data_IF_939515606482
#
_entry.id   IF_939515606482
#
_cell.length_a   1.000
_cell.length_b   1.000
_cell.length_c   1.000
_cell.angle_alpha   90.00
_cell.angle_beta   90.00
_cell.angle_gamma   90.00
#
_symmetry.space_group_name_H-M   'P 1'
#
loop_
_entity.id
_entity.type
_entity.pdbx_description
1 polymer ?
#
# COMPACT_ATOMS: atom_id res chain seq x y z
N UNK A 1 -29.84 19.08 -14.35
CA UNK A 1 -28.16 19.84 -13.68
C UNK A 1 -27.57 20.74 -14.79
N UNK A 2 -27.54 21.99 -14.99
CA UNK A 2 -27.07 22.40 -16.19
C UNK A 2 -25.58 21.79 -16.75
N UNK A 3 -25.28 22.15 -18.06
CA UNK A 3 -23.98 21.72 -18.47
C UNK A 3 -22.83 22.62 -18.17
N UNK A 4 -23.15 23.42 -17.86
CA UNK A 4 -22.26 25.11 -17.28
C UNK A 4 -22.08 24.62 -15.52
N UNK A 5 -23.15 24.00 -14.69
CA UNK A 5 -22.79 23.49 -13.45
C UNK A 5 -21.57 22.06 -13.25
N UNK A 6 -22.19 21.79 -14.23
CA UNK A 6 -20.68 20.61 -14.19
C UNK A 6 -19.92 20.47 -14.45
N UNK A 7 -18.93 21.83 -15.60
CA UNK A 7 -18.21 21.95 -15.98
C UNK A 7 -17.55 22.82 -14.90
N UNK A 8 -18.14 23.44 -13.82
CA UNK A 8 -17.47 24.08 -12.64
C UNK A 8 -17.45 22.97 -11.69
N UNK A 9 -18.32 22.04 -11.03
CA UNK A 9 -17.91 20.70 -11.03
C UNK A 9 -16.64 20.12 -11.05
N UNK A 10 -16.57 19.74 -12.18
CA UNK A 10 -15.52 19.17 -12.58
C UNK A 10 -14.13 20.08 -12.59
N UNK A 11 -14.13 21.33 -12.71
CA UNK A 11 -13.02 21.91 -12.76
C UNK A 11 -12.91 22.51 -11.10
N UNK A 12 -13.85 22.45 -9.92
CA UNK A 12 -13.42 22.23 -9.03
C UNK A 12 -12.52 21.33 -8.50
N UNK A 13 -13.24 20.34 -8.73
CA UNK A 13 -12.81 18.90 -8.32
C UNK A 13 -11.19 18.64 -9.22
N UNK A 14 -10.79 19.03 -10.14
CA UNK A 14 -9.87 18.66 -11.20
C UNK A 14 -8.74 20.28 -10.48
N UNK A 15 -9.19 20.94 -9.82
CA UNK A 15 -8.25 22.30 -9.17
C UNK A 15 -8.17 22.23 -7.38
N UNK A 16 -8.77 20.88 -6.98
CA UNK A 16 -8.74 20.27 -5.67
C UNK A 16 -6.79 19.57 -5.66
N UNK A 17 -6.48 19.12 -6.95
CA UNK A 17 -5.59 18.67 -6.81
C UNK A 17 -4.51 19.02 -5.79
N UNK A 18 -4.24 18.86 -4.36
CA UNK A 18 -3.03 19.70 -3.65
C UNK A 18 -2.19 19.10 -4.44
N UNK A 19 -1.08 19.71 -5.04
CA UNK A 19 0.49 19.51 -4.89
C UNK A 19 0.63 18.61 -4.13
N UNK A 20 0.81 17.68 -4.72
CA UNK A 20 1.16 16.10 -4.16
C UNK A 20 2.64 16.37 -3.65
N UNK A 21 2.64 17.03 -3.01
CA UNK A 21 4.54 17.19 -2.38
C UNK A 21 4.41 15.85 -1.52
N UNK A 22 4.85 14.73 -1.94
CA UNK A 22 4.67 13.17 -1.37
C UNK A 22 5.38 13.12 -0.28
N UNK A 23 6.35 14.01 0.17
CA UNK A 23 7.15 13.97 1.30
C UNK A 23 7.25 15.18 2.30
N UNK A 24 6.06 15.98 2.73
CA UNK A 24 6.41 17.18 3.62
C UNK A 24 5.28 16.34 4.51
N UNK A 25 6.35 15.91 5.65
CA UNK A 25 5.60 15.28 7.46
C UNK A 25 4.38 16.47 7.04
N UNK A 26 3.24 16.38 7.75
CA UNK A 26 2.54 17.09 8.01
C UNK A 26 2.68 17.74 9.75
N UNK A 27 2.74 19.14 9.46
CA UNK A 27 3.33 19.99 10.52
C UNK A 27 2.54 19.94 11.92
N UNK A 28 3.66 19.30 12.44
CA UNK A 28 3.13 20.01 13.98
C UNK A 28 2.35 18.48 14.48
N UNK A 29 2.31 17.34 14.15
CA UNK A 29 1.90 16.17 14.85
C UNK A 29 2.91 15.26 15.57
N UNK A 30 4.16 15.75 14.90
CA UNK A 30 5.32 14.52 15.88
C UNK A 30 5.66 13.46 14.81
N UNK A 31 6.61 13.31 14.73
CA UNK A 31 7.81 12.38 14.65
C UNK A 31 6.95 10.67 13.93
N UNK A 32 6.58 10.20 15.42
CA UNK A 32 5.74 8.75 16.01
C UNK A 32 4.64 8.83 14.68
N UNK A 33 3.60 10.19 14.18
CA UNK A 33 2.22 10.05 14.01
C UNK A 33 2.75 10.35 12.60
N UNK A 34 3.64 10.92 12.13
CA UNK A 34 4.20 11.36 10.71
C UNK A 34 4.59 9.79 10.34
N UNK A 35 5.69 8.63 10.37
CA UNK A 35 5.66 7.21 10.48
C UNK A 35 4.36 6.56 10.60
N UNK A 36 3.85 6.88 11.70
CA UNK A 36 2.02 5.71 11.57
C UNK A 36 1.08 5.96 10.48
N UNK A 37 1.22 7.29 10.44
CA UNK A 37 0.30 7.72 8.69
C UNK A 37 1.19 7.49 7.44
N UNK A 38 2.30 7.49 7.33
CA UNK A 38 3.21 6.77 6.32
C UNK A 38 3.00 6.38 5.19
N UNK A 39 1.88 4.89 5.64
CA UNK A 39 1.67 4.06 4.60
C UNK A 39 -0.06 4.19 4.14
N UNK A 40 -0.54 5.11 4.70
CA UNK A 40 -1.74 6.07 4.37
C UNK A 40 -1.17 6.89 3.49
N UNK A 41 -0.70 7.74 3.02
CA UNK A 41 -0.26 8.91 2.70
C UNK A 41 0.54 8.83 1.47
N UNK A 42 1.56 6.99 1.59
CA UNK A 42 1.57 7.02 -0.16
C UNK A 42 1.16 6.08 -0.60
N UNK A 43 0.88 6.81 -1.64
CA UNK A 43 -0.12 5.69 -2.72
C UNK A 43 0.62 4.72 -2.74
N UNK A 44 1.64 4.70 -3.45
CA UNK A 44 2.17 2.80 -3.81
C UNK A 44 2.27 2.20 -2.77
N UNK A 45 2.43 2.22 -1.45
CA UNK A 45 2.22 1.92 0.13
C UNK A 45 0.66 1.46 0.43
N UNK A 46 0.02 2.47 0.46
CA UNK A 46 -1.83 2.32 0.12
C UNK A 46 -1.71 0.88 -0.31
N UNK A 47 -1.79 1.00 -1.90
CA UNK A 47 -2.06 0.85 -2.82
C UNK A 47 -1.97 -1.07 -2.70
N UNK A 48 -0.66 -1.37 -2.24
CA UNK A 48 0.19 -2.27 -2.37
C UNK A 48 -0.43 -3.22 -0.66
N UNK A 49 -0.76 -2.45 0.01
CA UNK A 49 -1.05 -3.09 1.38
C UNK A 49 -2.84 -3.08 1.48
N UNK A 50 -3.33 -2.47 0.73
CA UNK A 50 -4.62 -3.41 0.64
C UNK A 50 -4.69 -4.06 -0.03
N UNK A 51 -4.40 -4.82 -1.45
CA UNK A 51 -4.37 -5.97 -2.64
C UNK A 51 -3.65 -6.80 -1.74
N UNK A 52 -2.69 -6.72 -1.23
CA UNK A 52 -2.12 -7.23 -0.22
C UNK A 52 -3.07 -8.32 0.94
N UNK A 53 -4.02 -7.39 1.78
CA UNK A 53 -4.66 -7.84 2.90
C UNK A 53 -5.88 -8.30 2.44
N UNK A 54 -6.44 -7.85 1.50
CA UNK A 54 -7.28 -8.30 0.43
C UNK A 54 -6.91 -9.65 0.39
N UNK A 55 -6.03 -9.86 -0.10
CA UNK A 55 -6.04 -11.19 -0.74
C UNK A 55 -5.74 -12.42 0.02
N UNK A 56 -4.62 -11.85 1.04
CA UNK A 56 -4.27 -12.71 2.45
C UNK A 56 -5.60 -13.06 3.38
N UNK A 57 -6.60 -11.72 3.27
CA UNK A 57 -8.09 -12.29 4.09
C UNK A 57 -8.63 -13.17 3.33
N UNK A 58 -8.26 -13.33 2.15
CA UNK A 58 -9.64 -14.14 0.90
C UNK A 58 -9.32 -15.30 1.49
N UNK A 59 -7.76 -15.63 1.79
CA UNK A 59 -6.94 -17.06 2.38
C UNK A 59 -7.71 -17.61 3.43
N UNK A 60 -8.43 -16.86 4.09
CA UNK A 60 -8.86 -17.22 5.44
C UNK A 60 -7.85 -17.05 6.43
N UNK A 61 -8.54 -17.07 8.05
CA UNK A 61 -7.67 -16.98 9.37
C UNK A 61 -5.70 -18.44 9.02
N UNK A 62 -6.29 -19.66 8.88
CA UNK A 62 -4.95 -20.41 8.44
C UNK A 62 -4.15 -19.56 7.78
N UNK A 63 -3.76 -18.93 7.01
CA UNK A 63 -2.97 -18.50 5.75
C UNK A 63 -3.05 -17.03 6.47
N UNK A 64 -3.71 -16.35 7.35
CA UNK A 64 -3.58 -14.49 8.01
C UNK A 64 -2.39 -14.68 8.82
N UNK A 65 -2.02 -15.67 9.64
CA UNK A 65 -0.94 -15.69 10.39
C UNK A 65 0.23 -15.67 10.06
N UNK A 66 0.65 -16.29 9.44
CA UNK A 66 1.75 -16.65 8.42
C UNK A 66 1.78 -15.77 7.75
N UNK A 67 1.18 -15.33 7.00
CA UNK A 67 1.28 -13.75 5.75
C UNK A 67 1.54 -12.61 6.94
N UNK A 68 0.76 -12.28 7.94
CA UNK A 68 1.21 -11.69 8.93
C UNK A 68 2.67 -11.18 9.51
N UNK A 69 3.02 -12.98 10.06
CA UNK A 69 4.73 -12.69 10.68
C UNK A 69 5.50 -12.76 9.63
N UNK A 70 5.20 -13.08 8.36
CA UNK A 70 6.20 -12.45 6.95
C UNK A 70 5.93 -10.94 6.84
N UNK A 71 4.93 -10.38 6.91
CA UNK A 71 5.24 -9.17 6.71
C UNK A 71 5.90 -8.45 7.95
N UNK A 72 5.31 -8.65 8.88
CA UNK A 72 6.23 -7.80 10.22
C UNK A 72 7.70 -8.03 10.26
N UNK A 73 7.86 -9.08 9.81
CA UNK A 73 9.24 -9.80 9.80
C UNK A 73 10.42 -8.85 8.73
N UNK A 74 9.55 -9.06 7.81
CA UNK A 74 9.96 -8.64 6.43
C UNK A 74 10.26 -6.95 6.26
N UNK A 75 9.40 -6.65 6.87
CA UNK A 75 9.05 -4.88 7.15
C UNK A 75 10.33 -4.41 8.33
N UNK A 76 10.52 -5.01 8.82
CA UNK A 76 11.76 -4.50 10.28
C UNK A 76 12.82 -4.68 9.48
N UNK A 77 13.00 -5.91 8.58
CA UNK A 77 14.16 -5.94 7.95
C UNK A 77 14.46 -5.17 7.19
N UNK A 78 13.66 -4.67 6.17
CA UNK A 78 13.72 -3.42 5.48
C UNK A 78 13.90 -2.20 6.39
N UNK A 79 13.35 -1.94 6.97
CA UNK A 79 13.47 -0.66 7.87
C UNK A 79 15.21 -0.78 8.44
N UNK A 80 15.61 -1.78 9.35
CA UNK A 80 16.68 -2.03 9.32
C UNK A 80 17.94 -1.82 8.49
N UNK A 81 17.98 -2.73 6.65
CA UNK A 81 18.67 -2.39 6.35
C UNK A 81 19.55 -1.37 5.98
N UNK A 82 18.34 -0.03 6.36
CA UNK A 82 19.32 1.00 6.64
C UNK A 82 19.82 1.77 4.67
N UNK A 83 19.53 0.79 3.92
CA UNK A 83 19.81 1.29 2.82
C UNK A 83 18.57 2.12 2.11
N UNK A 84 18.10 3.37 1.60
CA UNK A 84 17.66 3.80 0.80
C UNK A 84 18.03 3.24 -0.73
N UNK A 85 16.49 2.65 -0.93
CA UNK A 85 16.14 1.99 -2.65
C UNK A 85 16.17 3.50 -3.13
N UNK A 86 16.28 4.06 -4.50
CA UNK A 86 15.65 5.24 -5.15
C UNK A 86 14.51 4.76 -5.00
N UNK A 87 13.65 5.66 -4.74
CA UNK A 87 12.51 5.93 -4.44
C UNK A 87 11.06 5.65 -5.74
N UNK A 88 12.36 5.99 -6.86
CA UNK A 88 11.48 5.51 -7.86
C UNK A 88 11.51 3.55 -8.08
N UNK A 89 12.58 3.32 -7.87
CA UNK A 89 12.48 1.86 -8.10
C UNK A 89 11.92 0.93 -6.97
N UNK A 90 11.45 1.53 -5.61
CA UNK A 90 10.51 1.10 -4.59
C UNK A 90 9.17 1.28 -5.28
N UNK A 91 8.74 2.30 -5.73
CA UNK A 91 7.37 2.74 -5.94
C UNK A 91 7.18 1.44 -7.08
N UNK A 92 8.06 0.96 -8.33
CA UNK A 92 7.80 0.47 -9.52
C UNK A 92 7.88 -0.52 -8.81
N UNK A 93 8.73 -1.31 -7.49
CA UNK A 93 8.26 -2.55 -7.14
C UNK A 93 7.13 -2.80 -6.94
N UNK A 94 6.61 -1.92 -5.78
CA UNK A 94 5.20 -1.99 -5.57
C UNK A 94 4.03 -2.11 -5.77
N UNK A 95 3.53 -0.88 -7.14
CA UNK A 95 2.74 -0.92 -7.80
C UNK A 95 2.98 -2.37 -8.89
N UNK A 96 4.02 -2.73 -9.21
CA UNK A 96 4.04 -4.41 -9.87
C UNK A 96 3.71 -5.21 -9.48
N UNK A 97 4.32 -5.55 -7.82
CA UNK A 97 3.41 -6.16 -7.00
C UNK A 97 1.46 -5.84 -7.03
N UNK A 98 1.29 -4.85 -6.36
CA UNK A 98 0.12 -4.32 -6.29
C UNK A 98 -0.80 -4.90 -7.49
N UNK A 99 -0.39 -4.72 -8.73
CA UNK A 99 -0.90 -5.09 -10.06
C UNK A 99 -1.30 -6.71 -9.84
N UNK A 100 0.03 -7.36 -10.07
CA UNK A 100 0.22 -8.77 -10.04
C UNK A 100 -1.18 -9.47 -8.95
N UNK A 101 -0.87 -8.63 -7.36
CA UNK A 101 -1.82 -9.43 -6.50
C UNK A 101 -3.21 -8.91 -7.22
N UNK A 102 -3.28 -7.81 -7.60
CA UNK A 102 -4.80 -7.77 -7.70
C UNK A 102 -5.17 -8.80 -8.95
N UNK A 103 -4.55 -9.32 -10.31
CA UNK A 103 -5.01 -10.40 -10.97
C UNK A 103 -5.05 -11.39 -9.91
N UNK A 104 -4.21 -11.73 -9.01
CA UNK A 104 -4.39 -13.35 -8.34
C UNK A 104 -5.66 -12.85 -7.50
N UNK A 105 -6.24 -12.06 -6.87
CA UNK A 105 -7.45 -11.47 -6.24
C UNK A 105 -8.44 -11.42 -7.04
N UNK A 106 -8.89 -11.00 -8.08
CA UNK A 106 -9.48 -10.73 -9.26
C UNK A 106 -10.14 -12.26 -9.47
N UNK A 107 -9.25 -13.26 -9.94
CA UNK A 107 -9.80 -14.73 -10.08
C UNK A 107 -9.80 -15.18 -8.92
N UNK A 108 -9.89 -14.93 -7.97
CA UNK A 108 -9.95 -15.93 -6.75
C UNK A 108 -9.02 -16.57 -6.44
N UNK A 109 -7.55 -16.41 -6.80
CA UNK A 109 -6.79 -17.62 -6.64
C UNK A 109 -6.61 -17.96 -5.10
N UNK A 110 -6.52 -19.40 -4.67
CA UNK A 110 -6.30 -19.96 -4.08
C UNK A 110 -4.92 -20.49 -3.43
N UNK A 111 -4.03 -19.62 -2.66
CA UNK A 111 -2.21 -19.47 -2.38
C UNK A 111 -2.35 -21.09 -1.47
N UNK A 112 -1.86 -22.12 -2.17
CA UNK A 112 -1.23 -23.19 -0.53
C UNK A 112 -0.50 -22.06 0.32
N UNK A 113 -0.59 -22.92 0.89
CA UNK A 113 0.07 -21.92 2.85
C UNK A 113 0.87 -21.57 3.10
N UNK A 114 2.05 -22.41 1.95
CA UNK A 114 3.18 -22.25 2.38
C UNK A 114 4.11 -20.91 1.28
N UNK A 115 2.94 -20.56 0.28
CA UNK A 115 2.84 -19.41 -0.73
C UNK A 115 2.67 -17.85 -0.87
N UNK A 116 1.90 -18.33 0.77
CA UNK A 116 0.65 -16.65 0.95
C UNK A 116 1.88 -15.75 1.30
N UNK A 117 2.80 -16.44 2.59
CA UNK A 117 3.87 -15.17 3.02
C UNK A 117 4.51 -14.67 2.19
N UNK A 118 5.23 -15.56 0.97
CA UNK A 118 6.05 -14.97 -0.33
C UNK A 118 6.21 -13.11 -0.64
N UNK A 119 4.29 -13.24 -0.99
CA UNK A 119 3.77 -11.95 -1.39
C UNK A 119 3.86 -10.92 -0.04
N UNK A 120 3.87 -11.39 0.80
CA UNK A 120 3.69 -10.67 1.99
C UNK A 120 5.26 -10.26 2.60
N UNK A 121 6.19 -10.90 2.85
CA UNK A 121 7.39 -10.89 3.05
C UNK A 121 8.01 -9.73 1.80
N UNK A 122 7.81 -10.20 0.24
CA UNK A 122 8.16 -8.94 -0.49
C UNK A 122 7.93 -7.91 -0.40
N UNK A 123 6.45 -7.63 -0.33
CA UNK A 123 5.70 -6.20 -0.11
C UNK A 123 6.39 -5.45 1.35
N UNK A 124 6.54 -6.39 2.16
CA UNK A 124 6.21 -5.67 3.75
C UNK A 124 8.66 -5.21 3.87
N UNK A 125 9.46 -6.53 2.58
CA UNK A 125 10.61 -5.99 2.59
C UNK A 125 10.96 -4.64 1.96
N UNK A 126 9.89 -4.39 0.96
CA UNK A 126 9.95 -3.07 -0.33
C UNK A 126 9.66 -1.74 0.55
N UNK A 127 8.44 -2.56 1.11
CA UNK A 127 8.11 -0.81 1.49
C UNK A 127 8.64 -0.34 3.19
N UNK A 128 9.42 -1.52 3.89
CA UNK A 128 10.36 -0.91 4.77
C UNK A 128 11.91 -0.42 4.54
N UNK A 129 12.29 -0.67 2.77
CA UNK A 129 12.96 0.00 2.64
C UNK A 129 12.68 1.11 1.76
N UNK A 130 11.95 1.86 1.53
CA UNK A 130 11.23 2.58 0.92
C UNK A 130 10.66 3.76 2.06
N UNK A 131 10.57 3.05 3.70
CA UNK A 131 9.83 4.35 4.73
C UNK A 131 11.24 4.77 5.24
N UNK A 132 12.54 4.73 4.84
CA UNK A 132 13.67 5.38 5.74
C UNK A 132 13.65 6.87 5.67
N UNK A 133 13.34 7.74 6.47
CA UNK A 133 13.16 9.02 6.92
C UNK A 133 14.32 9.91 7.11
N UNK A 134 14.44 10.71 6.07
CA UNK A 134 15.37 11.82 6.05
C UNK A 134 15.90 12.48 7.08
N UNK A 135 15.08 12.58 8.01
CA UNK A 135 15.53 13.15 9.61
C UNK A 135 16.31 13.28 10.32
N UNK A 136 17.11 14.23 10.48
CA UNK A 136 18.63 13.92 11.40
C UNK A 136 18.43 13.73 13.31
N UNK A 137 19.10 12.98 13.38
CA UNK A 137 18.32 12.66 14.82
C UNK A 137 18.23 11.26 15.08
N UNK A 138 18.87 10.09 15.74
CA UNK A 138 18.50 9.00 16.28
C UNK A 138 17.21 8.56 16.40
N UNK A 139 16.88 9.65 17.31
CA UNK A 139 15.48 9.77 18.49
C UNK A 139 14.39 9.74 17.43
N UNK A 140 13.98 10.59 16.22
CA UNK A 140 13.46 11.05 15.46
C UNK A 140 13.07 9.85 14.90
N UNK A 141 14.68 9.30 13.61
CA UNK A 141 14.50 8.31 13.02
C UNK A 141 13.67 7.22 13.74
N UNK A 142 14.18 7.01 14.93
CA UNK A 142 13.93 5.54 16.05
C UNK A 142 11.91 5.51 15.76
N UNK A 143 11.51 6.83 16.34
CA UNK A 143 10.09 7.21 16.19
C UNK A 143 9.20 7.06 14.87
N UNK A 144 9.74 7.29 13.84
CA UNK A 144 9.29 7.56 12.44
C UNK A 144 9.18 5.94 12.14
N UNK A 145 10.58 5.46 12.33
CA UNK A 145 10.51 4.10 12.02
C UNK A 145 9.30 3.46 13.01
N UNK A 146 9.52 3.31 13.92
CA UNK A 146 8.40 2.69 15.06
C UNK A 146 6.65 3.45 14.53
N UNK A 147 6.37 4.45 13.99
CA UNK A 147 5.78 4.62 13.50
C UNK A 147 4.96 4.20 11.67
N UNK A 148 6.05 3.92 11.36
CA UNK A 148 5.98 3.22 9.96
C UNK A 148 5.75 1.84 10.20
N UNK A 149 6.35 1.09 10.80
CA UNK A 149 5.99 -0.14 10.85
C UNK A 149 5.09 -0.24 11.75
N UNK A 150 4.31 0.35 12.98
CA UNK A 150 2.87 -0.06 13.24
C UNK A 150 2.25 0.43 12.71
N UNK A 151 2.22 1.47 11.85
CA UNK A 151 0.77 2.17 10.73
C UNK A 151 0.73 1.26 9.48
N UNK A 152 1.73 0.72 9.04
CA UNK A 152 1.83 -0.33 7.96
C UNK A 152 1.18 -2.09 8.26
N UNK A 153 1.47 -2.22 9.44
CA UNK A 153 1.08 -3.62 10.21
C UNK A 153 -0.40 -3.53 10.72
N UNK A 154 -0.62 -2.40 11.44
CA UNK A 154 -2.27 -2.14 11.79
C UNK A 154 -3.04 -2.44 10.21
N UNK A 155 -2.77 -1.46 9.16
CA UNK A 155 -3.68 -1.28 8.01
C UNK A 155 -3.75 -2.40 7.87
N UNK A 156 -2.37 -3.32 7.40
CA UNK A 156 -2.76 -5.03 6.85
C UNK A 156 -3.65 -5.59 7.30
N UNK A 157 -3.74 -5.50 8.55
CA UNK A 157 -4.36 -6.57 10.19
C UNK A 157 -5.62 -5.91 9.84
N UNK A 158 -5.78 -5.04 9.59
CA UNK A 158 -7.21 -4.22 9.32
C UNK A 158 -8.33 -4.70 7.68
N UNK A 159 -7.05 -4.46 7.06
CA UNK A 159 -7.82 -4.81 5.66
C UNK A 159 -8.09 -6.70 5.87
N UNK A 160 -7.10 -7.19 6.37
CA UNK A 160 -6.79 -8.52 6.25
C UNK A 160 -8.45 -9.30 7.21
N UNK A 161 -8.58 -8.93 7.76
CA UNK A 161 -10.22 -8.64 9.03
C UNK A 161 -11.16 -8.87 8.27
N UNK A 162 -11.20 -7.46 7.53
CA UNK A 162 -12.06 -6.92 6.71
C UNK A 162 -12.40 -7.83 5.73
N UNK A 163 -11.28 -8.13 5.08
CA UNK A 163 -11.52 -9.29 3.83
C UNK A 163 -12.09 -10.75 4.54
N UNK A 164 -11.66 -11.27 5.12
CA UNK A 164 -12.01 -12.75 5.92
C UNK A 164 -13.62 -12.40 6.64
N UNK A 165 -13.70 -11.35 6.85
CA UNK A 165 -15.21 -11.12 7.81
C UNK A 165 -16.19 -11.11 6.71
N UNK A 166 -15.88 -11.15 5.09
CA UNK A 166 -16.79 -11.00 4.03
C UNK A 166 -17.12 -12.41 3.26
N UNK A 167 -17.90 -12.79 4.46
CA UNK A 167 -18.52 -14.53 3.81
C UNK A 167 -19.35 -14.41 3.06
N UNK A 168 -20.19 -13.42 2.75
CA UNK A 168 -21.41 -13.63 1.69
C UNK A 168 -20.78 -13.70 0.20
N UNK A 169 -21.30 -14.30 -0.67
CA UNK A 169 -21.05 -14.78 -1.86
C UNK A 169 -21.24 -13.06 -3.04
N UNK A 170 -21.74 -12.33 -2.36
CA UNK A 170 -21.76 -10.99 -3.23
C UNK A 170 -20.69 -10.03 -2.70
N UNK A 171 -19.96 -10.11 -1.58
CA UNK A 171 -19.55 -9.70 -0.66
C UNK A 171 -17.99 -10.00 -1.17
N UNK A 172 -18.05 -11.18 -1.38
CA UNK A 172 -16.60 -11.91 -2.60
C UNK A 172 -16.43 -11.18 -3.82
N UNK A 173 -17.59 -11.21 -4.54
CA UNK A 173 -17.63 -10.50 -5.83
C UNK A 173 -16.94 -9.56 -5.39
N UNK A 174 -17.26 -8.23 -4.47
CA UNK A 174 -17.05 -7.25 -4.39
C UNK A 174 -15.84 -6.50 -3.86
N UNK A 175 -15.37 -7.52 -3.27
CA UNK A 175 -13.87 -7.78 -3.33
C UNK A 175 -13.04 -7.59 -4.33
N UNK A 176 -13.16 -8.62 -4.84
CA UNK A 176 -12.92 -9.14 -6.73
C UNK A 176 -12.85 -7.43 -7.45
N UNK A 177 -13.95 -7.02 -7.43
CA UNK A 177 -14.16 -6.21 -8.13
C UNK A 177 -13.39 -4.86 -7.27
N UNK A 178 -13.18 -4.68 -6.30
CA UNK A 178 -12.26 -3.58 -5.68
C UNK A 178 -10.91 -3.62 -5.67
N UNK A 179 -10.38 -5.24 -5.72
CA UNK A 179 -9.04 -5.80 -6.22
C UNK A 179 -8.78 -5.28 -7.77
N UNK A 180 -9.77 -5.35 -8.79
CA UNK A 180 -9.52 -5.12 -9.75
C UNK A 180 -9.24 -3.89 -10.40
N UNK A 181 -9.84 -3.16 -9.66
CA UNK A 181 -9.91 -1.32 -9.70
C UNK A 181 -8.83 -0.92 -9.11
N UNK A 182 -8.30 -1.38 -8.38
CA UNK A 182 -6.58 -1.23 -7.37
C UNK A 182 -5.86 -1.66 -8.06
N UNK A 183 -5.87 -2.58 -8.83
CA UNK A 183 -5.05 -3.26 -9.84
C UNK A 183 -5.07 -2.40 -10.90
N UNK A 184 -6.16 -1.67 -11.71
CA UNK A 184 -6.34 -1.19 -13.06
C UNK A 184 -5.34 0.25 -12.52
N UNK A 185 -5.59 0.50 -11.23
CA UNK A 185 -5.04 1.92 -10.69
C UNK A 185 -3.97 2.08 -11.21
N UNK A 186 -3.48 1.01 -10.22
CA UNK A 186 -1.59 0.67 -10.09
C UNK A 186 -0.98 0.54 -11.31
N UNK A 187 -1.87 0.03 -12.45
CA UNK A 187 -0.86 -0.50 -13.77
C UNK A 187 -1.06 1.15 -14.72
N UNK A 188 -2.57 2.05 -14.12
CA UNK A 188 -2.46 3.16 -15.00
C UNK A 188 -1.15 4.12 -14.05
N UNK A 189 -0.67 3.85 -13.19
CA UNK A 189 0.19 4.86 -12.59
C UNK A 189 1.44 4.07 -13.05
N UNK A 190 1.70 3.09 -13.37
CA UNK A 190 3.05 2.65 -13.57
C UNK A 190 3.25 2.68 -15.50
N UNK A 191 2.17 2.80 -16.05
CA UNK A 191 2.43 2.93 -17.64
C UNK A 191 2.45 4.50 -18.12
N UNK A 192 1.74 5.33 -17.12
CA UNK A 192 2.34 6.77 -17.00
C UNK A 192 4.08 7.24 -16.45
N UNK A 193 4.32 6.54 -15.51
CA UNK A 193 5.26 6.90 -14.89
C UNK A 193 6.80 6.32 -16.12
N UNK A 194 6.32 5.31 -16.67
CA UNK A 194 6.92 4.73 -18.07
C UNK A 194 7.04 5.38 -19.15
N UNK A 195 5.81 5.75 -19.26
CA UNK A 195 5.62 6.68 -21.04
C UNK A 195 6.39 8.25 -20.48
N UNK A 196 6.68 8.80 -19.31
CA UNK A 196 7.31 9.93 -18.83
C UNK A 196 8.70 9.90 -18.86
N UNK A 197 9.61 8.44 -18.72
CA UNK A 197 10.99 8.50 -19.27
C UNK A 197 11.20 8.18 -20.57
N UNK A 198 10.67 7.89 -21.39
CA UNK A 198 10.47 7.83 -22.75
C UNK A 198 10.25 8.86 -23.72
N UNK A 199 9.37 9.76 -23.01
CA UNK A 199 9.41 11.78 -23.39
C UNK A 199 10.92 12.62 -23.11
#
# INVERSE_FOLDING_TARGET
MNQKLRCVLVMTLLGLSPLAEAHSPIKDIGEFYNGLLHPLLVPSHLVSILVLGLLAGQQGLPAMRPAMAGFCLALLLGLAAGVGIDESAAQWLLLMAATGLSVMLAFAIRLPLWLVWIPCMLVGFVLGLDSLPESTGWQRVLLTLLGSWLGAVLMLLCVMIFSEAMTRPWQRVAIRIAGAWIGASALLVLSLALASRTA
#
